data_IF_048351296888
#
_entry.id   IF_048351296888
#
_cell.length_a   1.000
_cell.length_b   1.000
_cell.length_c   1.000
_cell.angle_alpha   90.00
_cell.angle_beta   90.00
_cell.angle_gamma   90.00
#
_symmetry.space_group_name_H-M   'P 1'
#
loop_
_entity.id
_entity.type
_entity.pdbx_description
1 polymer ?
#
# COMPACT_ATOMS: atom_id res chain seq x y z
N UNK A 1 38.26 52.44 18.95
CA UNK A 1 39.48 51.86 20.22
C UNK A 1 39.70 50.02 19.44
N UNK A 2 41.26 49.98 18.81
CA UNK A 2 41.36 48.60 18.56
C UNK A 2 41.10 48.17 19.23
N UNK A 3 41.41 45.84 19.44
CA UNK A 3 41.84 45.21 19.91
C UNK A 3 42.13 43.95 18.69
N UNK A 4 43.19 43.75 18.33
CA UNK A 4 43.38 42.02 17.92
C UNK A 4 43.45 41.17 18.34
N UNK A 5 43.24 39.55 17.65
CA UNK A 5 44.10 39.04 18.36
C UNK A 5 43.73 38.02 17.53
N UNK A 6 44.27 37.43 16.21
CA UNK A 6 45.31 36.72 16.64
C UNK A 6 44.77 35.09 16.54
N UNK A 7 45.29 34.29 14.93
CA UNK A 7 45.21 33.07 14.36
C UNK A 7 46.17 32.09 15.14
N UNK A 8 46.02 30.76 15.51
CA UNK A 8 46.70 29.97 15.87
C UNK A 8 46.75 28.85 14.80
N UNK A 9 47.36 28.57 13.68
CA UNK A 9 47.29 26.97 13.01
C UNK A 9 48.11 25.95 13.98
N UNK A 10 47.15 25.11 13.96
CA UNK A 10 48.08 24.18 13.88
C UNK A 10 48.34 23.07 12.67
N UNK A 11 49.00 22.94 12.03
CA UNK A 11 49.41 21.89 11.05
C UNK A 11 49.68 20.21 11.13
N UNK A 12 48.81 19.22 11.17
CA UNK A 12 49.46 17.98 11.63
C UNK A 12 50.06 17.64 10.21
N UNK A 13 50.96 17.15 10.23
CA UNK A 13 51.98 15.89 9.40
C UNK A 13 51.10 14.46 9.56
N UNK A 14 50.86 14.25 8.07
CA UNK A 14 50.62 12.51 8.17
C UNK A 14 51.66 12.31 7.32
N UNK A 15 52.27 11.77 8.35
CA UNK A 15 53.09 10.27 7.84
C UNK A 15 52.70 8.98 7.27
N UNK A 16 52.99 9.11 5.88
CA UNK A 16 52.25 8.31 5.00
C UNK A 16 53.20 7.00 4.96
N UNK A 17 53.16 5.87 5.91
CA UNK A 17 54.04 4.90 5.84
C UNK A 17 53.88 3.97 4.68
N UNK A 18 54.64 3.75 4.02
CA UNK A 18 54.77 3.00 2.73
C UNK A 18 55.19 1.60 2.67
N UNK A 19 54.02 0.40 2.64
CA UNK A 19 54.09 -0.78 2.92
C UNK A 19 53.83 -1.33 1.69
N UNK A 20 55.24 -1.53 1.32
CA UNK A 20 55.50 -2.46 -0.01
C UNK A 20 54.83 -3.98 -0.11
N UNK A 21 53.45 -3.98 -1.08
CA UNK A 21 52.86 -5.83 -0.74
C UNK A 21 53.79 -6.09 -2.02
N UNK A 22 54.86 -7.52 -1.62
CA UNK A 22 54.83 -8.09 -2.33
C UNK A 22 54.06 -9.10 -3.12
N UNK A 23 54.08 -9.13 -4.57
CA UNK A 23 52.95 -9.85 -5.46
C UNK A 23 53.56 -11.35 -5.37
N UNK A 24 52.95 -12.51 -4.66
CA UNK A 24 53.38 -13.64 -5.05
C UNK A 24 52.49 -14.09 -5.88
N UNK A 25 53.24 -14.44 -7.28
CA UNK A 25 52.87 -14.88 -8.43
C UNK A 25 52.27 -16.67 -7.81
N UNK A 26 50.83 -16.97 -7.81
CA UNK A 26 50.69 -18.05 -7.51
C UNK A 26 50.56 -18.76 -9.25
N UNK A 27 50.99 -19.79 -9.18
CA UNK A 27 51.35 -20.17 -10.21
C UNK A 27 49.70 -21.15 -10.57
N UNK A 28 49.40 -20.79 -11.73
CA UNK A 28 47.68 -21.26 -12.07
C UNK A 28 48.47 -22.97 -12.28
N UNK A 29 47.76 -24.30 -11.66
CA UNK A 29 48.19 -25.65 -12.33
C UNK A 29 47.67 -25.60 -13.80
N UNK A 30 48.67 -26.07 -14.58
CA UNK A 30 48.34 -26.48 -15.98
C UNK A 30 47.28 -27.86 -15.56
N UNK A 31 46.44 -27.59 -16.04
CA UNK A 31 45.18 -28.54 -16.52
C UNK A 31 45.91 -29.54 -17.32
N UNK A 32 46.03 -30.82 -16.86
CA UNK A 32 46.64 -31.85 -17.86
C UNK A 32 45.49 -32.18 -18.47
N UNK A 33 46.49 -32.47 -20.44
CA UNK A 33 44.88 -32.68 -21.01
C UNK A 33 45.35 -34.14 -21.13
N UNK A 34 43.27 -34.62 -20.94
CA UNK A 34 43.19 -35.45 -20.94
C UNK A 34 43.20 -36.24 -22.19
N UNK A 35 44.07 -37.36 -22.73
CA UNK A 35 44.45 -37.68 -23.87
C UNK A 35 42.52 -38.24 -24.50
N UNK A 36 42.56 -37.86 -25.50
CA UNK A 36 41.21 -38.46 -26.19
C UNK A 36 41.25 -39.75 -26.48
N UNK A 37 39.79 -40.02 -25.64
CA UNK A 37 39.72 -41.68 -26.61
C UNK A 37 39.30 -41.66 -28.00
N UNK A 38 39.62 -43.02 -28.41
CA UNK A 38 39.53 -43.27 -29.79
C UNK A 38 38.07 -43.05 -30.30
N UNK A 39 37.85 -42.37 -31.58
CA UNK A 39 36.49 -42.04 -31.86
C UNK A 39 36.01 -42.96 -32.39
N UNK A 40 34.77 -43.24 -31.84
CA UNK A 40 33.99 -44.25 -32.24
C UNK A 40 33.10 -43.86 -34.17
N UNK A 41 32.61 -44.60 -34.25
CA UNK A 41 31.49 -43.93 -36.08
C UNK A 41 30.95 -42.85 -35.39
N UNK A 42 30.65 -42.28 -36.26
CA UNK A 42 30.18 -40.99 -36.17
C UNK A 42 28.46 -40.66 -35.94
N UNK A 43 28.88 -39.61 -34.70
CA UNK A 43 26.77 -39.83 -34.23
C UNK A 43 26.12 -39.33 -35.13
N UNK A 44 24.71 -39.65 -35.63
CA UNK A 44 23.86 -39.12 -36.24
C UNK A 44 23.61 -37.69 -35.89
N UNK A 45 23.69 -36.68 -37.54
CA UNK A 45 23.36 -34.87 -37.25
C UNK A 45 22.84 -35.04 -36.08
N UNK A 46 23.68 -34.38 -35.08
CA UNK A 46 22.75 -33.38 -34.11
C UNK A 46 21.93 -32.77 -34.66
N UNK A 47 20.66 -33.09 -33.92
CA UNK A 47 19.35 -31.95 -34.47
C UNK A 47 20.20 -30.75 -33.81
N UNK A 48 19.96 -29.17 -34.57
CA UNK A 48 20.14 -28.36 -34.11
C UNK A 48 20.07 -27.76 -32.39
N UNK A 49 20.81 -27.54 -31.55
CA UNK A 49 19.94 -27.28 -30.28
C UNK A 49 18.78 -26.84 -30.44
N UNK A 50 17.82 -26.75 -29.76
CA UNK A 50 16.29 -26.33 -29.45
C UNK A 50 17.26 -24.81 -28.79
N UNK A 51 16.55 -23.34 -29.17
CA UNK A 51 17.39 -22.15 -28.83
C UNK A 51 17.11 -22.39 -27.41
N UNK A 52 16.72 -23.09 -26.82
CA UNK A 52 16.29 -22.87 -25.07
C UNK A 52 16.25 -23.99 -24.66
N UNK A 53 17.60 -24.57 -24.10
CA UNK A 53 17.50 -25.35 -23.14
C UNK A 53 16.97 -24.86 -21.61
N UNK A 54 15.82 -25.47 -21.61
CA UNK A 54 15.05 -25.19 -20.68
C UNK A 54 15.82 -25.02 -18.96
N UNK A 55 16.87 -25.57 -18.77
CA UNK A 55 17.33 -26.22 -17.62
C UNK A 55 18.55 -25.40 -17.31
N UNK A 56 19.02 -24.53 -17.79
CA UNK A 56 20.80 -24.05 -17.76
C UNK A 56 20.33 -22.28 -18.37
N UNK A 57 19.05 -22.09 -19.25
CA UNK A 57 19.05 -20.47 -19.43
C UNK A 57 18.19 -19.89 -18.36
N UNK A 58 18.28 -19.22 -17.33
CA UNK A 58 17.68 -18.01 -16.47
C UNK A 58 16.86 -17.12 -17.61
N UNK A 59 15.49 -17.47 -17.58
CA UNK A 59 14.97 -16.78 -18.82
C UNK A 59 15.40 -14.90 -18.49
N UNK A 60 15.23 -14.71 -17.67
CA UNK A 60 15.38 -13.57 -16.87
C UNK A 60 16.35 -12.70 -17.66
N UNK A 61 18.02 -13.59 -18.45
CA UNK A 61 19.10 -13.17 -18.86
C UNK A 61 19.32 -13.02 -19.95
N UNK A 62 17.90 -13.45 -20.91
CA UNK A 62 17.75 -13.30 -22.62
C UNK A 62 16.31 -11.89 -22.51
N UNK A 63 15.45 -12.32 -21.37
CA UNK A 63 13.83 -12.03 -21.52
C UNK A 63 14.16 -10.42 -20.80
N UNK A 64 14.91 -10.28 -20.37
CA UNK A 64 14.93 -8.88 -19.52
C UNK A 64 14.87 -7.56 -20.34
N UNK A 65 15.26 -7.28 -21.39
CA UNK A 65 15.03 -6.17 -22.61
C UNK A 65 13.44 -6.27 -23.13
N UNK A 66 13.45 -7.54 -23.26
CA UNK A 66 11.91 -8.00 -24.33
C UNK A 66 10.59 -7.62 -22.78
N UNK A 67 10.83 -8.07 -21.77
CA UNK A 67 9.87 -8.62 -21.11
C UNK A 67 10.31 -7.71 -19.31
N UNK A 68 10.97 -6.78 -19.40
CA UNK A 68 11.19 -5.98 -18.40
C UNK A 68 9.78 -5.28 -17.25
N UNK A 69 9.10 -5.23 -18.13
CA UNK A 69 7.51 -4.96 -17.84
C UNK A 69 7.10 -5.91 -16.92
N UNK A 70 7.22 -7.30 -17.24
CA UNK A 70 6.51 -7.91 -16.70
C UNK A 70 7.63 -8.83 -15.25
N UNK A 71 8.95 -8.25 -15.56
CA UNK A 71 9.75 -9.18 -14.36
C UNK A 71 9.23 -7.95 -13.58
N UNK A 72 9.64 -6.57 -13.65
CA UNK A 72 8.97 -5.70 -12.75
C UNK A 72 7.70 -5.83 -11.97
N UNK A 73 6.66 -6.29 -12.98
CA UNK A 73 5.22 -6.34 -12.18
C UNK A 73 5.54 -7.71 -11.06
N UNK A 74 5.73 -8.64 -12.04
CA UNK A 74 6.48 -10.32 -10.85
C UNK A 74 6.71 -9.88 -9.55
N UNK A 75 7.88 -8.67 -9.70
CA UNK A 75 8.33 -8.28 -8.37
C UNK A 75 7.87 -7.21 -7.80
N UNK A 76 6.70 -6.49 -8.01
CA UNK A 76 5.49 -5.45 -7.56
C UNK A 76 6.26 -4.45 -7.39
N UNK A 77 6.86 -3.82 -8.90
CA UNK A 77 7.55 -2.05 -8.86
C UNK A 77 6.97 -2.19 -10.48
N UNK A 78 7.61 -0.75 -10.47
CA UNK A 78 7.35 0.10 -11.92
C UNK A 78 5.80 0.31 -12.27
N UNK A 79 5.00 0.61 -11.00
CA UNK A 79 3.99 1.20 -10.95
C UNK A 79 4.33 2.82 -10.13
N UNK A 80 3.43 3.24 -10.18
CA UNK A 80 3.46 5.13 -9.43
C UNK A 80 2.12 5.06 -8.62
N UNK A 81 3.10 5.60 -7.51
CA UNK A 81 2.17 6.06 -6.10
C UNK A 81 1.65 4.22 -5.27
N UNK A 82 2.44 3.29 -5.47
CA UNK A 82 1.98 1.92 -4.90
C UNK A 82 3.75 1.48 -4.27
N UNK A 83 3.28 1.39 -3.17
CA UNK A 83 4.27 0.54 -2.28
C UNK A 83 4.93 -0.52 -3.29
N UNK A 84 5.74 -1.36 -2.87
CA UNK A 84 6.68 -2.49 -3.52
C UNK A 84 5.83 -3.30 -3.04
N UNK A 85 4.83 -4.51 -4.00
CA UNK A 85 3.88 -5.58 -3.72
C UNK A 85 4.38 -6.91 -4.39
N UNK A 86 5.76 -7.84 -3.41
CA UNK A 86 5.71 -8.69 -4.71
C UNK A 86 4.69 -9.72 -4.67
N UNK A 87 4.55 -10.47 -5.90
CA UNK A 87 3.95 -11.96 -6.31
C UNK A 87 4.07 -12.58 -4.84
N UNK A 88 3.30 -13.28 -4.43
CA UNK A 88 3.50 -14.45 -3.46
C UNK A 88 4.38 -15.40 -4.26
N UNK A 89 3.93 -15.82 -5.79
CA UNK A 89 4.89 -16.60 -5.98
C UNK A 89 6.72 -16.35 -6.34
N UNK A 90 6.89 -14.75 -6.27
CA UNK A 90 8.45 -13.97 -6.06
C UNK A 90 8.66 -14.56 -4.98
N UNK A 91 7.88 -14.26 -4.16
CA UNK A 91 8.41 -14.49 -2.80
C UNK A 91 9.42 -15.73 -2.45
N UNK A 92 8.30 -16.85 -2.51
CA UNK A 92 8.63 -18.28 -2.55
C UNK A 92 9.42 -18.64 -3.85
N UNK A 93 10.25 -18.13 -4.75
CA UNK A 93 10.99 -18.04 -5.39
C UNK A 93 10.43 -19.34 -7.23
N UNK A 94 9.49 -19.13 -6.99
CA UNK A 94 8.85 -19.58 -8.47
C UNK A 94 9.49 -19.40 -9.98
N UNK A 95 9.96 -20.37 -10.28
CA UNK A 95 10.32 -19.40 -11.94
C UNK A 95 9.51 -19.18 -12.92
N UNK A 96 10.02 -18.71 -14.13
CA UNK A 96 8.34 -19.15 -14.58
C UNK A 96 8.34 -19.64 -15.61
N UNK A 97 9.68 -20.94 -15.94
CA UNK A 97 9.25 -22.28 -16.60
C UNK A 97 7.89 -23.21 -15.68
N UNK A 98 7.75 -22.89 -14.29
CA UNK A 98 7.04 -23.77 -13.57
C UNK A 98 5.35 -23.21 -13.79
N UNK A 99 4.86 -22.07 -14.22
CA UNK A 99 3.84 -21.83 -14.73
C UNK A 99 3.78 -21.86 -16.52
N UNK A 100 4.67 -21.30 -17.29
CA UNK A 100 4.60 -21.73 -18.32
C UNK A 100 5.56 -22.74 -19.18
N UNK A 101 4.35 -24.14 -18.84
CA UNK A 101 4.98 -25.21 -19.64
C UNK A 101 3.99 -25.74 -20.57
N UNK A 102 3.14 -25.03 -21.10
CA UNK A 102 2.33 -25.61 -22.42
C UNK A 102 2.97 -25.41 -23.75
N UNK A 103 3.40 -25.23 -24.42
CA UNK A 103 4.29 -25.13 -26.22
C UNK A 103 2.88 -24.24 -26.62
N UNK A 104 3.40 -22.97 -26.88
CA UNK A 104 2.77 -22.28 -28.18
C UNK A 104 3.17 -23.07 -29.24
N UNK A 105 1.69 -23.18 -30.12
CA UNK A 105 2.29 -24.02 -31.58
C UNK A 105 2.85 -22.66 -32.19
N UNK A 106 3.57 -22.56 -32.95
CA UNK A 106 4.26 -21.65 -34.14
C UNK A 106 2.61 -21.44 -34.78
N UNK A 107 2.31 -20.22 -35.44
CA UNK A 107 1.56 -19.96 -35.85
C UNK A 107 2.25 -19.47 -37.20
N UNK A 108 2.20 -20.02 -38.20
CA UNK A 108 2.37 -19.55 -39.54
C UNK A 108 4.38 -18.83 -39.81
N UNK A 109 5.08 -18.97 -39.41
CA UNK A 109 6.46 -18.31 -39.43
C UNK A 109 7.58 -18.98 -38.91
N UNK A 110 8.14 -19.29 -39.78
CA UNK A 110 9.48 -19.99 -39.84
C UNK A 110 10.45 -20.12 -38.83
N UNK A 111 10.48 -20.94 -37.60
CA UNK A 111 11.31 -21.12 -36.16
C UNK A 111 12.42 -20.52 -35.89
N UNK A 112 12.49 -18.98 -36.11
CA UNK A 112 13.55 -17.97 -35.75
C UNK A 112 13.61 -17.48 -34.46
N UNK A 113 12.46 -17.89 -33.98
CA UNK A 113 12.16 -17.12 -32.48
C UNK A 113 11.91 -18.62 -31.21
N UNK A 114 12.47 -19.57 -31.77
CA UNK A 114 12.12 -20.86 -30.92
C UNK A 114 10.73 -20.71 -30.36
N UNK A 115 10.84 -22.14 -29.08
CA UNK A 115 9.66 -22.54 -28.71
C UNK A 115 9.25 -22.00 -27.61
N UNK A 116 8.20 -21.10 -27.71
CA UNK A 116 7.46 -20.45 -26.78
C UNK A 116 6.60 -21.14 -26.02
N UNK A 117 6.50 -20.47 -24.58
CA UNK A 117 5.04 -21.52 -23.90
C UNK A 117 4.19 -20.16 -22.98
N UNK A 118 2.76 -21.04 -22.88
CA UNK A 118 2.16 -20.62 -22.65
C UNK A 118 1.69 -20.96 -21.15
N UNK A 119 1.16 -20.28 -20.38
CA UNK A 119 0.88 -20.72 -18.65
C UNK A 119 -0.11 -21.68 -18.99
N UNK A 120 0.31 -22.63 -18.09
CA UNK A 120 -0.77 -23.43 -17.53
C UNK A 120 -1.32 -23.62 -16.72
N UNK A 121 -2.31 -23.87 -16.49
CA UNK A 121 -3.81 -24.06 -15.59
C UNK A 121 -3.26 -25.41 -14.68
N UNK A 122 -2.57 -26.31 -15.06
CA UNK A 122 -2.34 -27.49 -13.93
C UNK A 122 -0.92 -27.37 -13.33
N UNK A 123 -0.48 -25.92 -13.69
CA UNK A 123 0.54 -25.64 -13.21
C UNK A 123 0.40 -25.07 -11.67
N UNK A 124 -0.66 -24.51 -11.52
CA UNK A 124 -1.39 -24.25 -10.39
C UNK A 124 -2.22 -25.11 -9.30
N UNK A 125 -2.69 -26.11 -10.52
CA UNK A 125 -3.18 -27.09 -9.50
C UNK A 125 -1.99 -28.46 -8.73
N UNK A 126 -1.05 -28.46 -9.56
CA UNK A 126 -0.01 -29.28 -8.98
C UNK A 126 0.66 -28.45 -7.42
N UNK A 127 0.73 -27.22 -7.56
CA UNK A 127 1.47 -26.88 -6.36
C UNK A 127 0.38 -26.36 -5.76
N UNK A 128 -0.86 -26.21 -5.71
CA UNK A 128 -1.84 -25.32 -4.95
C UNK A 128 -3.52 -26.21 -4.69
N UNK A 129 -3.52 -27.69 -5.47
CA UNK A 129 -4.32 -28.49 -5.35
C UNK A 129 -5.76 -27.72 -6.56
N UNK A 130 -6.70 -28.47 -5.96
CA UNK A 130 -7.94 -28.53 -7.01
C UNK A 130 -9.00 -27.92 -6.92
N UNK A 131 -8.76 -27.35 -5.72
CA UNK A 131 -9.56 -26.18 -5.34
C UNK A 131 -9.22 -24.48 -6.02
N UNK A 132 -8.13 -24.82 -6.55
CA UNK A 132 -7.12 -23.71 -7.63
C UNK A 132 -7.47 -23.61 -8.86
N UNK A 133 -7.70 -24.68 -9.55
CA UNK A 133 -8.40 -24.76 -10.65
C UNK A 133 -9.33 -23.72 -11.38
N UNK A 134 -9.29 -22.93 -12.46
CA UNK A 134 -9.87 -21.78 -12.80
C UNK A 134 -9.19 -20.56 -12.58
N UNK A 135 -7.98 -20.33 -11.55
CA UNK A 135 -7.30 -19.65 -10.82
C UNK A 135 -7.33 -18.04 -11.77
N UNK A 136 -6.41 -18.96 -12.89
CA UNK A 136 -5.65 -18.06 -13.87
C UNK A 136 -6.93 -17.43 -15.00
N UNK A 137 -7.94 -18.09 -15.27
CA UNK A 137 -9.06 -17.50 -16.09
C UNK A 137 -9.39 -16.34 -15.10
N UNK A 138 -9.70 -16.96 -13.76
CA UNK A 138 -10.05 -15.43 -12.82
C UNK A 138 -9.87 -14.37 -12.41
N UNK A 139 -8.67 -14.80 -12.57
CA UNK A 139 -7.31 -13.44 -12.38
C UNK A 139 -7.25 -12.53 -13.36
N UNK A 140 -7.61 -13.28 -14.73
CA UNK A 140 -7.26 -12.37 -16.23
C UNK A 140 -8.70 -11.91 -16.36
N UNK A 141 -10.12 -12.31 -16.02
CA UNK A 141 -11.32 -12.24 -15.99
C UNK A 141 -11.53 -10.74 -15.05
N UNK A 142 -11.15 -10.54 -13.61
CA UNK A 142 -10.95 -9.54 -12.64
C UNK A 142 -10.57 -7.90 -12.99
N UNK A 143 -8.70 -8.86 -13.62
CA UNK A 143 -8.12 -7.54 -14.02
C UNK A 143 -8.47 -6.88 -15.14
N UNK A 144 -9.42 -7.56 -15.91
CA UNK A 144 -9.86 -7.24 -17.54
C UNK A 144 -11.33 -6.13 -17.04
N UNK A 145 -12.06 -6.66 -15.91
CA UNK A 145 -13.09 -5.64 -15.37
C UNK A 145 -12.87 -4.46 -15.24
N UNK A 146 -11.53 -4.78 -14.17
CA UNK A 146 -10.92 -3.58 -13.43
C UNK A 146 -10.78 -2.34 -14.23
N UNK A 147 -9.82 -2.98 -15.15
CA UNK A 147 -9.31 -1.91 -16.53
C UNK A 147 -10.47 -1.42 -17.26
N UNK A 148 -11.55 -2.24 -17.46
CA UNK A 148 -12.75 -1.35 -18.46
C UNK A 148 -13.60 -0.59 -17.64
N UNK A 149 -13.61 -0.81 -16.41
CA UNK A 149 -14.19 0.04 -15.20
C UNK A 149 -13.50 1.22 -15.23
N UNK A 150 -12.20 1.53 -15.17
CA UNK A 150 -11.38 2.75 -15.09
C UNK A 150 -10.90 3.58 -16.48
N UNK A 151 -11.02 2.74 -17.34
CA UNK A 151 -10.67 3.06 -18.67
C UNK A 151 -12.04 4.32 -19.71
N UNK A 152 -13.25 4.15 -18.98
CA UNK A 152 -13.77 5.37 -19.29
C UNK A 152 -13.66 6.57 -18.55
N UNK A 153 -13.50 6.42 -17.14
CA UNK A 153 -13.51 7.51 -16.21
C UNK A 153 -11.83 8.46 -16.54
N UNK A 154 -10.66 7.55 -17.01
CA UNK A 154 -9.68 8.10 -18.01
C UNK A 154 -10.07 8.65 -19.04
N UNK A 155 -10.78 8.29 -19.98
CA UNK A 155 -11.42 9.64 -20.97
C UNK A 155 -12.26 10.50 -20.71
N UNK A 156 -13.55 10.31 -19.91
CA UNK A 156 -13.58 11.78 -19.35
C UNK A 156 -12.81 12.83 -18.06
N UNK A 157 -12.03 12.16 -17.86
CA UNK A 157 -10.75 13.03 -17.15
C UNK A 157 -10.19 13.99 -18.25
N UNK A 158 -9.72 13.16 -19.21
CA UNK A 158 -8.66 13.74 -20.25
C UNK A 158 -9.27 14.69 -20.73
N UNK A 159 -10.49 14.47 -21.20
CA UNK A 159 -11.84 15.50 -22.02
C UNK A 159 -11.85 16.40 -21.35
N UNK A 160 -11.75 16.44 -19.66
CA UNK A 160 -12.34 17.58 -18.85
C UNK A 160 -10.91 18.30 -18.71
N UNK A 161 -9.97 17.82 -18.97
CA UNK A 161 -8.62 18.36 -18.34
C UNK A 161 -8.40 19.56 -20.05
N UNK A 162 -8.67 18.69 -21.05
CA UNK A 162 -8.58 19.73 -22.29
C UNK A 162 -9.54 20.89 -22.09
N UNK A 163 -10.86 21.06 -21.46
CA UNK A 163 -11.19 22.30 -21.27
C UNK A 163 -10.99 22.89 -20.48
N UNK A 164 -10.22 22.74 -19.74
CA UNK A 164 -10.24 23.20 -17.94
C UNK A 164 -8.48 24.66 -18.62
N UNK A 165 -9.03 25.56 -17.62
CA UNK A 165 -7.96 26.81 -17.72
C UNK A 165 -6.54 26.49 -16.82
N UNK A 166 -5.84 26.62 -17.74
CA UNK A 166 -4.09 25.88 -17.24
C UNK A 166 -3.37 27.05 -16.57
N UNK A 167 -4.07 28.20 -16.42
CA UNK A 167 -3.71 28.87 -15.69
C UNK A 167 -4.25 28.73 -13.87
N UNK A 168 -5.39 28.11 -13.67
CA UNK A 168 -5.79 27.36 -12.77
C UNK A 168 -4.76 26.63 -11.60
N UNK A 169 -4.85 27.18 -10.77
CA UNK A 169 -3.48 26.18 -9.53
C UNK A 169 -3.82 25.11 -9.59
N UNK A 170 -4.79 24.56 -9.54
CA UNK A 170 -5.28 23.11 -9.48
C UNK A 170 -4.94 22.38 -10.68
N UNK A 171 -5.03 23.48 -11.97
CA UNK A 171 -4.58 22.46 -13.40
C UNK A 171 -3.07 21.54 -13.17
N UNK A 172 -2.63 22.07 -12.62
CA UNK A 172 -1.09 21.26 -12.81
C UNK A 172 -1.21 19.91 -11.90
N UNK A 173 -2.27 19.88 -11.00
CA UNK A 173 -2.11 18.25 -9.96
C UNK A 173 -2.88 17.93 -10.69
N UNK A 174 -4.19 18.42 -11.16
CA UNK A 174 -5.26 17.68 -11.83
C UNK A 174 -4.44 16.85 -13.02
N UNK A 175 -3.80 17.73 -13.49
CA UNK A 175 -2.98 16.92 -14.69
C UNK A 175 -2.02 15.90 -14.77
N UNK A 176 -0.93 15.68 -12.99
CA UNK A 176 -0.22 15.09 -12.79
C UNK A 176 -0.77 13.43 -12.35
N UNK A 177 -2.13 13.75 -12.12
CA UNK A 177 -3.06 12.81 -11.51
C UNK A 177 -3.78 12.26 -12.50
N UNK A 178 -4.21 12.66 -13.31
CA UNK A 178 -4.35 11.95 -14.50
C UNK A 178 -3.64 11.38 -15.41
N UNK A 179 -1.92 11.38 -15.54
CA UNK A 179 -0.93 11.17 -16.09
C UNK A 179 -0.39 10.15 -14.85
N UNK A 180 -0.43 10.43 -13.86
CA UNK A 180 -0.02 9.18 -13.04
C UNK A 180 -1.07 7.80 -13.21
N UNK A 181 -2.53 8.57 -12.97
CA UNK A 181 -3.82 7.15 -13.65
C UNK A 181 -3.24 6.51 -14.98
N UNK A 182 -3.44 7.32 -15.75
CA UNK A 182 -3.23 6.17 -17.26
C UNK A 182 -1.60 5.95 -17.56
N UNK A 183 -0.89 5.96 -16.88
CA UNK A 183 0.51 5.22 -16.74
C UNK A 183 0.23 4.02 -15.85
N UNK A 184 -0.57 4.22 -14.76
CA UNK A 184 -0.92 2.98 -14.42
C UNK A 184 -1.48 2.02 -14.82
N UNK A 185 -2.39 2.43 -15.70
CA UNK A 185 -3.00 1.76 -16.50
C UNK A 185 -2.92 1.03 -17.77
N UNK A 186 -1.89 1.55 -18.16
CA UNK A 186 -1.39 1.18 -19.55
C UNK A 186 -0.16 0.04 -18.84
N UNK A 187 0.96 0.30 -17.83
CA UNK A 187 1.53 -0.16 -17.01
C UNK A 187 0.50 -1.77 -16.79
N UNK A 188 -0.25 -1.97 -16.42
CA UNK A 188 -0.42 -3.09 -16.01
C UNK A 188 -0.93 -3.36 -17.47
N UNK A 189 -1.79 -3.47 -18.27
CA UNK A 189 -1.71 -3.60 -20.02
C UNK A 189 -0.23 -4.55 -20.47
N UNK A 190 0.49 -3.70 -20.06
CA UNK A 190 1.66 -4.02 -20.69
C UNK A 190 2.77 -4.98 -20.82
N UNK A 191 3.06 -4.78 -19.02
CA UNK A 191 3.22 -5.49 -17.89
C UNK A 191 2.92 -6.75 -17.76
N UNK A 192 1.66 -6.91 -18.07
CA UNK A 192 0.66 -8.31 -17.51
C UNK A 192 0.15 -8.64 -16.77
N UNK A 193 -0.50 -7.67 -15.89
CA UNK A 193 -0.76 -8.22 -14.45
C UNK A 193 -1.19 -9.45 -14.14
N UNK A 194 -1.52 -9.80 -14.67
CA UNK A 194 -1.52 -11.13 -14.39
C UNK A 194 0.07 -11.92 -13.48
N UNK A 195 1.03 -11.32 -13.89
CA UNK A 195 2.23 -11.68 -12.74
C UNK A 195 2.12 -11.12 -11.42
N UNK A 196 1.42 -10.82 -11.12
CA UNK A 196 1.13 -9.94 -9.83
C UNK A 196 -0.40 -9.38 -10.04
N UNK A 197 -1.45 -10.08 -9.39
CA UNK A 197 -2.74 -9.20 -9.88
C UNK A 197 -3.04 -8.62 -8.31
N UNK A 198 -2.54 -8.81 -7.81
CA UNK A 198 -2.31 -7.93 -6.31
C UNK A 198 -1.79 -6.27 -6.49
N UNK A 199 -0.81 -6.44 -7.17
CA UNK A 199 -0.54 -5.18 -7.35
C UNK A 199 -0.83 -4.22 -8.70
N UNK A 200 -1.36 -5.21 -9.44
CA UNK A 200 -1.70 -4.88 -10.85
C UNK A 200 -3.14 -4.22 -10.33
N UNK A 201 -3.72 -4.79 -9.33
CA UNK A 201 -5.56 -4.83 -9.05
C UNK A 201 -4.79 -3.18 -7.83
N UNK A 202 -4.06 -3.16 -7.14
CA UNK A 202 -3.83 -2.08 -6.58
C UNK A 202 -3.71 -0.61 -7.41
N UNK A 203 -2.89 -1.23 -8.60
CA UNK A 203 -2.50 0.52 -9.47
C UNK A 203 -4.12 0.59 -9.88
N UNK A 204 -4.94 -0.38 -10.55
CA UNK A 204 -6.17 0.13 -10.71
C UNK A 204 -7.11 0.79 -10.20
N UNK A 205 -6.74 -0.19 -8.69
CA UNK A 205 -7.34 1.29 -7.69
C UNK A 205 -7.02 2.75 -7.13
N UNK A 206 -5.47 2.85 -7.42
CA UNK A 206 -5.27 4.21 -7.04
C UNK A 206 -5.76 4.83 -8.61
N UNK A 207 -5.10 4.33 -9.54
CA UNK A 207 -5.63 5.19 -11.01
C UNK A 207 -7.18 5.81 -10.72
N UNK A 208 -8.49 4.97 -10.42
CA UNK A 208 -9.63 5.19 -10.20
C UNK A 208 -9.47 6.47 -9.07
N UNK A 209 -9.14 6.48 -7.77
CA UNK A 209 -8.88 7.21 -7.09
C UNK A 209 -8.45 8.89 -7.82
N UNK A 210 -7.15 8.79 -8.00
CA UNK A 210 -6.77 9.50 -8.89
C UNK A 210 -7.35 10.78 -10.13
N UNK A 211 -8.34 9.90 -10.45
CA UNK A 211 -9.20 10.31 -11.29
C UNK A 211 -10.35 10.81 -11.00
N UNK A 212 -10.74 10.14 -9.85
CA UNK A 212 -11.65 11.31 -9.16
C UNK A 212 -11.29 12.41 -7.96
N UNK A 213 -10.04 12.29 -7.84
CA UNK A 213 -9.36 13.50 -7.45
C UNK A 213 -9.38 14.70 -7.96
N UNK A 214 -8.52 14.00 -9.55
CA UNK A 214 -8.47 14.90 -10.92
C UNK A 214 -9.90 15.55 -11.06
N UNK A 215 -10.70 15.36 -11.42
CA UNK A 215 -12.18 15.26 -11.63
C UNK A 215 -12.80 16.79 -10.19
N UNK A 216 -12.46 16.20 -9.40
CA UNK A 216 -12.73 17.71 -7.99
C UNK A 216 -11.96 18.60 -8.35
N UNK A 217 -10.94 18.36 -8.51
CA UNK A 217 -10.03 19.49 -8.58
C UNK A 217 -10.14 20.74 -9.55
N UNK A 218 -11.16 19.86 -11.11
CA UNK A 218 -11.76 21.05 -12.13
C UNK A 218 -12.78 20.93 -11.72
N UNK A 219 -13.45 20.58 -10.55
CA UNK A 219 -14.78 21.53 -10.05
C UNK A 219 -15.81 20.83 -11.34
N UNK A 220 -15.58 19.38 -11.38
CA UNK A 220 -16.17 18.53 -12.29
C UNK A 220 -16.49 17.40 -10.97
N UNK A 221 -18.17 16.72 -11.20
CA UNK A 221 -18.64 15.61 -10.88
C UNK A 221 -17.58 14.14 -11.26
N UNK A 222 -17.24 13.38 -10.36
CA UNK A 222 -16.25 12.45 -10.70
C UNK A 222 -17.62 11.46 -11.66
N UNK A 223 -16.68 10.76 -12.52
CA UNK A 223 -17.36 9.78 -13.54
C UNK A 223 -18.01 8.41 -12.32
N UNK A 224 -19.21 8.09 -11.98
CA UNK A 224 -19.30 6.86 -11.26
C UNK A 224 -18.98 5.87 -11.56
N UNK A 225 -18.37 5.26 -11.08
CA UNK A 225 -18.02 3.52 -11.42
C UNK A 225 -18.35 2.82 -10.23
N UNK A 226 -19.77 2.21 -10.19
CA UNK A 226 -20.38 1.34 -9.21
C UNK A 226 -19.48 -0.68 -9.43
N UNK A 227 -17.93 -0.16 -9.16
CA UNK A 227 -17.18 -1.29 -9.29
C UNK A 227 -16.57 -1.77 -8.04
N UNK A 228 -17.13 -2.58 -7.40
CA UNK A 228 -16.32 -2.95 -5.90
C UNK A 228 -15.50 -3.34 -5.95
N UNK A 229 -14.75 -3.87 -7.07
CA UNK A 229 -13.25 -4.23 -7.47
C UNK A 229 -12.63 -3.45 -7.59
N UNK A 230 -12.96 -2.30 -7.96
CA UNK A 230 -11.64 -0.61 -8.06
C UNK A 230 -11.89 0.23 -7.03
N UNK A 231 -12.97 -0.21 -5.67
CA UNK A 231 -13.31 0.28 -4.68
C UNK A 231 -12.27 -0.18 -3.18
N UNK A 232 -11.55 -1.74 -3.70
CA UNK A 232 -11.02 -2.56 -3.38
C UNK A 232 -11.20 -3.93 -2.37
N UNK A 233 -12.23 -4.26 -3.32
CA UNK A 233 -13.00 -5.98 -3.01
C UNK A 233 -12.14 -6.63 -3.92
N UNK A 234 -11.12 -6.42 -4.74
CA UNK A 234 -10.27 -7.44 -5.79
C UNK A 234 -9.56 -8.32 -4.67
N UNK A 235 -9.38 -8.02 -3.31
CA UNK A 235 -8.97 -9.30 -2.76
C UNK A 235 -10.25 -10.76 -2.87
N UNK A 236 -10.95 -10.46 -2.51
CA UNK A 236 -12.32 -11.93 -2.23
C UNK A 236 -11.99 -12.03 -3.37
N UNK A 237 -12.69 -10.95 -4.49
CA UNK A 237 -12.62 -12.03 -5.96
C UNK A 237 -11.68 -12.56 -6.62
N UNK A 238 -10.47 -12.09 -6.16
CA UNK A 238 -9.12 -12.96 -6.73
C UNK A 238 -8.83 -14.11 -6.11
N UNK A 239 -8.61 -13.99 -4.64
CA UNK A 239 -8.58 -15.48 -4.02
C UNK A 239 -9.32 -16.02 -2.69
N UNK A 240 -10.12 -15.38 -1.96
CA UNK A 240 -11.14 -15.34 -0.80
C UNK A 240 -12.14 -16.25 -1.02
N UNK A 241 -12.89 -15.92 -2.36
CA UNK A 241 -14.19 -16.73 -2.41
C UNK A 241 -13.65 -18.28 -3.16
N UNK A 242 -12.83 -18.17 -3.92
CA UNK A 242 -11.60 -19.73 -4.40
C UNK A 242 -11.70 -20.60 -3.14
N UNK A 243 -10.90 -19.57 -2.38
CA UNK A 243 -10.55 -20.21 -0.98
C UNK A 243 -11.44 -20.49 -0.19
N UNK A 244 -12.80 -20.61 -0.46
CA UNK A 244 -13.98 -20.32 0.91
C UNK A 244 -13.80 -19.63 1.94
N UNK A 245 -12.86 -18.35 1.74
CA UNK A 245 -12.71 -17.84 2.89
C UNK A 245 -14.19 -16.97 3.28
N UNK A 246 -14.59 -17.09 4.33
CA UNK A 246 -15.72 -16.00 4.85
C UNK A 246 -15.26 -15.08 5.59
N UNK A 247 -15.66 -13.95 4.84
CA UNK A 247 -15.73 -12.76 5.63
C UNK A 247 -16.13 -12.37 7.55
N UNK A 248 -15.74 -12.59 8.07
CA UNK A 248 -16.23 -12.15 9.63
C UNK A 248 -17.16 -10.72 9.45
N UNK A 249 -18.46 -11.04 9.88
CA UNK A 249 -19.25 -9.64 9.98
C UNK A 249 -18.00 -8.66 11.41
N UNK A 250 -18.17 -9.20 11.99
CA UNK A 250 -17.21 -8.63 13.66
C UNK A 250 -15.70 -9.17 13.27
N UNK A 251 -14.93 -8.60 13.97
CA UNK A 251 -13.14 -8.71 14.76
C UNK A 251 -13.60 -8.07 15.94
N UNK A 252 -12.13 -9.08 16.36
CA UNK A 252 -11.71 -7.89 17.68
C UNK A 252 -10.22 -7.72 16.95
N UNK A 253 -9.92 -6.14 17.69
CA UNK A 253 -8.49 -5.87 17.37
C UNK A 253 -8.71 -4.97 18.30
N UNK A 254 -7.08 -4.67 18.95
CA UNK A 254 -7.21 -3.76 20.04
C UNK A 254 -7.83 -3.74 21.42
N UNK A 255 -8.89 -4.56 21.34
CA UNK A 255 -9.54 -5.18 22.66
C UNK A 255 -11.10 -4.24 21.66
N UNK A 256 -11.31 -4.11 20.39
CA UNK A 256 -12.30 -3.20 20.41
C UNK A 256 -13.41 -4.12 19.28
N UNK A 257 -14.32 -4.22 19.65
CA UNK A 257 -15.24 -5.01 18.27
C UNK A 257 -15.42 -4.00 16.57
N UNK A 258 -14.73 -4.77 16.11
CA UNK A 258 -14.58 -3.73 14.93
C UNK A 258 -15.99 -4.43 13.72
N UNK A 259 -16.95 -3.59 13.25
CA UNK A 259 -18.01 -4.18 12.26
C UNK A 259 -17.34 -4.45 10.98
N UNK A 260 -16.59 -5.53 10.89
CA UNK A 260 -15.81 -5.73 9.63
C UNK A 260 -16.66 -5.51 8.36
N UNK A 261 -17.76 -7.03 8.35
CA UNK A 261 -18.51 -6.50 7.23
C UNK A 261 -18.74 -5.30 6.91
N UNK A 262 -19.52 -4.16 7.89
CA UNK A 262 -19.62 -2.91 7.46
C UNK A 262 -18.28 -2.09 6.96
N UNK A 263 -17.71 -2.07 7.64
CA UNK A 263 -16.19 -1.55 6.75
C UNK A 263 -16.14 -1.65 5.45
N UNK A 264 -16.23 -3.09 5.04
CA UNK A 264 -15.58 -3.59 3.58
C UNK A 264 -17.16 -3.42 2.79
N UNK A 265 -18.54 -3.98 3.03
CA UNK A 265 -19.49 -4.12 1.95
C UNK A 265 -20.04 -2.30 2.30
N UNK A 266 -20.36 -2.14 3.33
CA UNK A 266 -21.09 -0.63 3.20
C UNK A 266 -20.12 0.75 3.21
N UNK A 267 -18.81 0.41 3.68
CA UNK A 267 -18.27 1.79 3.52
C UNK A 267 -16.97 1.75 2.82
N UNK A 268 -16.54 0.72 2.04
CA UNK A 268 -15.60 0.88 0.76
C UNK A 268 -14.52 0.68 1.52
N UNK A 269 -14.55 -0.23 2.66
CA UNK A 269 -12.77 0.55 2.74
C UNK A 269 -12.14 -0.80 2.64
N UNK A 270 -10.94 -0.67 1.91
CA UNK A 270 -10.37 -1.36 1.40
C UNK A 270 -9.54 -2.88 2.18
N UNK A 271 -9.27 -3.67 1.81
CA UNK A 271 -8.65 -4.93 2.64
C UNK A 271 -7.08 -4.78 3.20
N UNK A 272 -6.81 -3.65 2.17
CA UNK A 272 -4.93 -3.05 2.28
C UNK A 272 -4.78 -2.11 2.90
N UNK A 273 -5.88 -1.39 3.61
CA UNK A 273 -5.88 -0.30 4.54
C UNK A 273 -6.06 -0.62 5.65
N UNK A 274 -6.22 -2.46 6.17
CA UNK A 274 -6.18 -2.92 7.39
C UNK A 274 -5.41 -3.82 6.90
N UNK A 275 -4.67 -4.52 6.29
CA UNK A 275 -4.25 -5.76 6.05
C UNK A 275 -2.97 -5.58 4.99
N UNK A 276 -1.59 -5.95 5.58
CA UNK A 276 -0.64 -6.38 4.48
C UNK A 276 -0.95 -6.90 3.77
N UNK A 277 -0.71 -6.46 1.89
CA UNK A 277 -0.58 -7.45 1.20
C UNK A 277 0.76 -7.92 1.14
N UNK A 278 1.86 -7.49 1.67
CA UNK A 278 2.65 -7.97 1.46
C UNK A 278 2.77 -9.51 2.40
N UNK A 279 2.68 -9.15 3.53
CA UNK A 279 2.33 -10.66 4.43
C UNK A 279 0.91 -11.15 4.80
N UNK A 280 0.81 -12.21 4.13
CA UNK A 280 -0.84 -12.28 4.08
C UNK A 280 -0.83 -12.78 5.56
N UNK A 281 -2.35 -12.04 6.18
CA UNK A 281 -3.15 -12.79 7.28
C UNK A 281 -2.51 -11.50 8.50
N UNK A 282 -1.63 -10.74 8.03
CA UNK A 282 -1.03 -9.68 8.93
C UNK A 282 -2.09 -8.49 9.03
N UNK A 283 -2.19 -8.33 10.14
CA UNK A 283 -2.73 -6.86 10.57
C UNK A 283 -2.03 -5.74 10.41
N UNK A 284 -1.73 -4.52 10.01
CA UNK A 284 -1.24 -3.42 10.05
C UNK A 284 -1.69 -2.33 10.36
N UNK A 285 -2.70 -2.09 10.54
CA UNK A 285 -3.58 -1.15 10.73
C UNK A 285 -3.13 -0.25 12.23
N UNK A 286 -3.07 0.98 12.25
CA UNK A 286 -2.81 1.48 13.65
C UNK A 286 -3.55 2.21 13.74
N UNK A 287 -3.73 3.35 15.12
CA UNK A 287 -4.67 4.32 15.91
C UNK A 287 -4.73 5.29 14.27
N UNK A 288 -3.47 5.55 13.77
CA UNK A 288 -3.35 6.35 12.99
C UNK A 288 -4.15 6.05 11.62
N UNK A 289 -4.58 4.74 10.97
CA UNK A 289 -4.98 4.16 9.97
C UNK A 289 -6.74 4.37 10.16
N UNK A 290 -7.09 4.30 11.78
CA UNK A 290 -8.80 4.31 12.14
C UNK A 290 -9.01 5.37 12.09
N UNK A 291 -7.52 6.61 12.37
CA UNK A 291 -7.59 8.45 12.57
C UNK A 291 -8.14 9.12 10.93
N UNK A 292 -7.51 8.18 9.83
CA UNK A 292 -7.58 8.61 8.64
C UNK A 292 -8.87 8.47 8.66
N UNK A 293 -10.12 8.12 8.99
CA UNK A 293 -11.60 7.95 8.26
C UNK A 293 -12.40 8.75 9.49
N UNK A 294 -11.84 7.88 10.62
CA UNK A 294 -12.87 8.24 11.86
C UNK A 294 -12.81 9.86 11.98
N UNK A 295 -11.50 10.30 11.84
CA UNK A 295 -11.13 11.29 12.31
C UNK A 295 -10.48 12.20 11.08
N UNK A 296 -10.73 12.24 9.78
CA UNK A 296 -10.42 12.45 8.62
C UNK A 296 -11.32 14.28 8.16
N UNK A 297 -11.38 15.05 7.60
CA UNK A 297 -11.88 16.03 7.28
C UNK A 297 -13.14 16.47 6.94
N UNK A 298 -13.94 14.82 6.46
CA UNK A 298 -15.15 14.47 5.82
C UNK A 298 -16.30 14.34 7.17
N UNK A 299 -15.91 13.96 8.85
CA UNK A 299 -16.02 13.38 9.46
C UNK A 299 -16.35 14.59 10.85
N UNK A 300 -17.07 15.18 10.31
CA UNK A 300 -17.03 16.17 11.53
C UNK A 300 -17.87 16.28 12.81
N UNK A 301 -18.43 15.33 12.45
CA UNK A 301 -19.83 15.07 13.54
C UNK A 301 -19.01 14.29 14.59
N UNK A 302 -18.43 14.77 14.98
CA UNK A 302 -17.56 14.01 16.80
C UNK A 302 -18.60 13.82 17.84
N UNK A 303 -19.65 13.78 18.21
CA UNK A 303 -20.88 13.38 18.42
C UNK A 303 -21.40 12.26 18.39
N UNK A 304 -21.32 11.38 17.14
CA UNK A 304 -21.98 10.46 16.46
C UNK A 304 -21.24 9.30 17.12
N UNK A 305 -19.81 9.65 17.35
CA UNK A 305 -18.91 8.36 18.11
C UNK A 305 -18.62 8.86 19.86
N UNK A 306 -18.51 10.43 19.79
CA UNK A 306 -18.05 10.57 20.94
C UNK A 306 -19.35 11.85 21.77
N UNK A 307 -20.45 10.52 21.78
CA UNK A 307 -21.86 10.93 22.09
C UNK A 307 -21.63 10.99 23.89
N UNK A 308 -21.19 10.88 24.83
CA UNK A 308 -21.03 10.58 26.59
C UNK A 308 -20.53 12.37 26.49
N UNK A 309 -19.40 12.87 25.83
CA UNK A 309 -18.04 13.75 25.81
C UNK A 309 -18.90 15.10 25.59
N UNK A 310 -19.44 14.82 24.27
CA UNK A 310 -20.89 15.72 23.50
C UNK A 310 -22.19 16.23 24.74
N UNK A 311 -22.73 15.15 25.00
CA UNK A 311 -23.23 15.28 26.00
C UNK A 311 -23.39 16.22 27.31
N UNK A 312 -22.25 15.78 27.98
CA UNK A 312 -21.12 16.22 29.02
C UNK A 312 -21.12 17.78 28.58
N UNK A 313 -20.15 18.19 27.74
CA UNK A 313 -20.07 19.23 27.32
C UNK A 313 -21.48 20.67 26.90
N UNK A 314 -22.46 19.80 26.22
CA UNK A 314 -23.48 20.47 25.86
C UNK A 314 -24.47 20.17 26.76
N UNK A 315 -24.58 20.08 28.20
CA UNK A 315 -25.13 19.35 29.28
C UNK A 315 -26.42 19.16 29.24
N UNK A 316 -26.43 18.07 28.15
CA UNK A 316 -27.42 17.05 27.77
C UNK A 316 -27.93 15.81 28.77
N UNK A 317 -26.74 15.85 29.44
CA UNK A 317 -26.40 14.53 30.52
C UNK A 317 -27.86 14.73 31.51
N UNK A 318 -28.35 13.51 31.67
CA UNK A 318 -29.51 13.50 32.75
C UNK A 318 -28.83 12.52 34.13
N UNK A 319 -28.62 12.91 34.96
CA UNK A 319 -28.25 12.31 36.12
C UNK A 319 -29.23 12.02 37.56
N UNK A 320 -29.25 11.30 38.49
CA UNK A 320 -30.18 11.13 39.54
C UNK A 320 -30.69 12.62 40.06
N UNK A 321 -29.29 13.18 40.24
CA UNK A 321 -29.54 14.59 40.66
C UNK A 321 -29.87 15.86 40.08
N UNK A 322 -30.29 15.36 38.51
CA UNK A 322 -30.67 16.37 37.83
C UNK A 322 -29.80 16.38 36.66
N UNK A 323 -30.37 17.33 35.37
CA UNK A 323 -29.59 17.68 34.22
C UNK A 323 -28.15 18.52 34.22
N UNK A 324 -27.22 18.00 33.98
CA UNK A 324 -25.50 18.37 34.12
C UNK A 324 -25.87 19.72 33.04
N UNK A 325 -25.23 21.07 33.83
CA UNK A 325 -25.40 22.12 33.55
C UNK A 325 -24.11 21.90 32.14
N UNK A 326 -24.37 22.87 30.99
CA UNK A 326 -23.98 23.00 29.74
C UNK A 326 -21.97 23.39 30.08
N UNK A 327 -21.23 22.91 29.57
CA UNK A 327 -19.79 23.87 29.39
C UNK A 327 -19.79 25.32 28.80
N UNK A 328 -19.46 26.21 29.70
CA UNK A 328 -19.52 27.99 29.53
C UNK A 328 -18.79 27.96 28.11
N UNK A 329 -18.23 27.36 27.82
CA UNK A 329 -17.56 27.19 25.99
C UNK A 329 -18.51 26.99 25.05
N UNK A 330 -19.41 26.20 25.31
CA UNK A 330 -20.32 24.93 24.43
C UNK A 330 -21.13 25.79 23.68
N UNK A 331 -21.26 26.82 23.97
CA UNK A 331 -22.06 27.85 23.16
C UNK A 331 -21.41 28.45 21.71
N UNK A 332 -19.95 28.69 22.25
CA UNK A 332 -18.47 29.18 21.48
C UNK A 332 -17.37 28.54 20.60
N UNK A 333 -17.44 27.68 21.04
CA UNK A 333 -16.62 26.59 20.70
C UNK A 333 -16.87 25.34 20.47
N UNK A 334 -16.31 24.86 19.05
CA UNK A 334 -16.34 23.12 18.76
C UNK A 334 -15.58 22.32 18.97
N UNK A 335 -15.88 21.64 19.60
CA UNK A 335 -15.05 20.34 19.73
C UNK A 335 -13.39 20.35 18.78
N UNK A 336 -13.75 20.95 17.63
CA UNK A 336 -11.98 21.22 16.74
C UNK A 336 -11.29 22.23 17.39
N UNK A 337 -12.09 23.34 18.46
CA UNK A 337 -11.59 24.35 18.80
C UNK A 337 -10.12 23.99 20.10
N UNK A 338 -10.87 22.92 20.22
CA UNK A 338 -9.95 22.16 21.92
C UNK A 338 -9.11 20.71 20.98
N UNK A 339 -9.30 20.54 20.06
CA UNK A 339 -8.91 18.92 19.64
C UNK A 339 -8.46 18.83 18.33
N UNK A 340 -6.81 19.00 18.09
CA UNK A 340 -6.62 18.44 16.91
C UNK A 340 -6.42 17.50 16.57
N UNK A 341 -6.91 16.85 15.22
CA UNK A 341 -6.75 15.61 14.34
C UNK A 341 -5.31 15.36 14.14
N UNK A 342 -4.65 16.14 13.23
CA UNK A 342 -3.24 16.09 13.18
C UNK A 342 -2.23 15.99 14.63
N UNK A 343 -2.09 16.12 15.76
CA UNK A 343 -1.55 16.15 16.44
C UNK A 343 -2.28 14.78 17.68
N UNK A 344 -1.34 14.15 18.60
CA UNK A 344 -1.54 13.74 19.21
C UNK A 344 -2.92 13.80 20.64
N UNK A 345 -3.76 13.36 20.67
CA UNK A 345 -4.04 13.56 21.53
C UNK A 345 -3.73 13.69 23.07
N UNK A 346 -3.41 14.63 23.38
CA UNK A 346 -2.31 14.55 25.21
C UNK A 346 -3.39 15.95 25.32
N UNK A 347 -3.03 15.65 26.98
CA UNK A 347 -3.51 16.75 27.55
C UNK A 347 -2.73 17.87 27.31
N UNK A 348 -1.51 17.96 26.72
CA UNK A 348 -0.87 19.07 26.53
C UNK A 348 -1.16 19.69 25.43
N UNK A 349 -1.12 19.34 24.08
CA UNK A 349 -1.69 19.30 22.95
C UNK A 349 -3.37 20.28 22.84
N UNK A 350 -3.84 20.03 24.16
CA UNK A 350 -5.11 20.75 23.82
C UNK A 350 -4.92 21.97 25.19
N UNK A 351 -4.27 22.08 25.86
CA UNK A 351 -3.26 22.94 26.68
C UNK A 351 -2.71 24.25 25.73
N UNK A 352 -2.21 23.59 25.07
CA UNK A 352 -2.20 24.78 23.72
C UNK A 352 -2.95 25.73 23.64
N UNK A 353 -4.00 24.93 23.14
CA UNK A 353 -5.20 25.73 22.09
C UNK A 353 -5.97 26.94 23.23
N UNK A 354 -6.03 26.14 24.25
CA UNK A 354 -6.48 27.72 25.43
C UNK A 354 -5.77 28.67 25.39
N UNK A 355 -4.49 28.99 25.26
CA UNK A 355 -3.64 30.41 24.91
C UNK A 355 -3.92 30.90 23.40
N UNK A 356 -4.24 30.13 22.47
CA UNK A 356 -5.38 30.57 21.38
C UNK A 356 -6.42 31.50 21.33
N UNK A 357 -7.15 31.61 22.92
CA UNK A 357 -8.26 32.51 22.69
C UNK A 357 -8.33 32.87 24.33
N UNK A 358 -6.84 32.47 25.14
CA UNK A 358 -7.26 33.12 26.47
C UNK A 358 -5.58 33.03 26.51
N UNK A 359 -4.78 34.15 27.92
CA UNK A 359 -4.00 34.53 28.38
C UNK A 359 -3.33 33.12 28.52
N UNK A 360 -1.94 32.92 28.71
CA UNK A 360 -1.06 32.15 29.29
C UNK A 360 -1.48 31.63 30.65
N UNK A 361 -1.70 31.84 31.88
CA UNK A 361 -2.49 31.08 32.98
C UNK A 361 -3.48 30.16 32.27
N UNK A 362 -4.14 30.45 31.43
CA UNK A 362 -5.22 29.05 31.50
C UNK A 362 -4.44 27.63 30.71
N UNK A 363 -3.21 27.50 30.37
CA UNK A 363 -2.63 26.35 30.17
C UNK A 363 -2.53 25.68 31.59
N UNK A 364 -2.24 26.36 32.66
CA UNK A 364 -1.85 25.82 33.91
C UNK A 364 -3.20 25.41 34.57
N UNK A 365 -4.32 26.19 34.26
CA UNK A 365 -5.41 25.87 35.23
C UNK A 365 -5.94 24.37 34.38
N UNK A 366 -6.57 24.16 33.10
CA UNK A 366 -6.37 23.04 32.38
C UNK A 366 -5.43 21.78 33.34
N UNK A 367 -4.28 21.93 33.62
CA UNK A 367 -3.56 21.02 35.00
C UNK A 367 -4.35 20.63 35.73
N UNK A 368 -4.80 21.85 36.59
CA UNK A 368 -4.97 21.77 37.90
C UNK A 368 -6.38 21.11 37.74
N UNK A 369 -7.55 21.53 36.71
CA UNK A 369 -8.76 20.85 36.42
C UNK A 369 -8.84 18.97 36.09
N UNK A 370 -7.60 19.18 35.72
CA UNK A 370 -7.68 17.26 35.36
C UNK A 370 -6.66 16.66 36.37
N UNK A 371 -6.29 17.42 37.19
CA UNK A 371 -5.75 16.82 38.22
C UNK A 371 -6.79 16.52 39.52
N UNK A 372 -7.24 17.71 39.71
CA UNK A 372 -8.57 17.89 40.95
C UNK A 372 -9.31 16.67 40.32
N UNK A 373 -9.80 16.42 38.84
CA UNK A 373 -10.59 15.26 39.03
C UNK A 373 -10.18 14.20 38.99
N UNK A 374 -9.29 13.23 38.09
CA UNK A 374 -8.61 12.39 38.73
C UNK A 374 -8.28 11.75 39.83
N UNK A 375 -8.34 13.25 40.85
CA UNK A 375 -8.15 12.92 42.40
C UNK A 375 -9.87 12.53 42.78
N UNK A 376 -10.56 13.50 42.77
CA UNK A 376 -11.93 12.98 43.21
C UNK A 376 -12.53 11.67 42.36
N UNK A 377 -12.52 11.47 41.21
CA UNK A 377 -13.36 9.76 41.00
C UNK A 377 -12.35 8.86 41.15
N UNK A 378 -10.76 9.10 41.61
CA UNK A 378 -9.95 8.01 42.62
C UNK A 378 -10.47 8.31 44.11
N UNK A 379 -11.09 9.07 44.80
CA UNK A 379 -11.58 9.03 46.30
C UNK A 379 -12.85 8.41 45.93
N UNK A 380 -13.87 8.84 45.20
CA UNK A 380 -14.79 8.00 44.71
C UNK A 380 -15.12 6.47 44.20
N UNK A 381 -14.14 5.99 43.51
CA UNK A 381 -14.14 4.84 43.56
C UNK A 381 -13.51 3.69 44.38
N UNK A 382 -13.00 4.48 45.30
CA UNK A 382 -12.29 3.91 46.73
C UNK A 382 -13.71 3.83 47.85
N UNK A 383 -14.70 4.98 48.04
CA UNK A 383 -15.80 4.49 48.58
C UNK A 383 -16.31 3.76 48.18
N UNK A 384 -16.80 3.49 46.79
CA UNK A 384 -17.87 3.19 46.34
C UNK A 384 -17.26 1.31 46.74
N UNK A 385 -16.19 1.01 46.62
CA UNK A 385 -15.41 -0.38 46.91
C UNK A 385 -15.58 -0.79 48.09
N UNK A 386 -15.91 0.40 49.07
CA UNK A 386 -15.58 0.09 50.36
C UNK A 386 -16.81 -0.06 50.93
N UNK A 387 -18.00 0.48 50.39
CA UNK A 387 -19.60 0.51 50.32
C UNK A 387 -20.28 -1.03 49.85
N UNK A 388 -19.11 -2.05 48.94
CA UNK A 388 -19.48 -3.50 48.14
C UNK A 388 -19.19 -4.51 49.26
N UNK A 389 -17.82 -3.48 49.76
CA UNK A 389 -17.11 -4.93 50.77
C UNK A 389 -18.20 -4.91 52.21
#
# INVERSE_FOLDING_TARGET
MRTRLAAVGLSAAVLIAGTTVFAQSESRPQLAVVAQAPKGPPAPPERPPAPHRTGELECRNCHLGEHQGVVQMYIGIGGRGAPTIPSHMFQVRVECIACHTTPKAAEGTMGLSGQTFRPSEQACVGCHGEKYRGMLQRWATTLTKMTEAVTPKLGATRAALAGADRKDPKYTRAQTLTDDAEFNVRYVAVAKGIHNVFYAADLLKLANGWLDEAMALLGRAPVKVDDQLVRGGYCAALCHEVARVKLRDTVTFANQKIPHGRHVAELGATCTSCHSAETHKAVTATKATCGACHHGPQNERCESCHRPQAGFYRGEVKTALGTVAPNVMAAAVACTGCHDWSRKHSRAAVGEKCVGCHEAPYTALLTEWTTGFDADLKKTAETLRNAEA
#
